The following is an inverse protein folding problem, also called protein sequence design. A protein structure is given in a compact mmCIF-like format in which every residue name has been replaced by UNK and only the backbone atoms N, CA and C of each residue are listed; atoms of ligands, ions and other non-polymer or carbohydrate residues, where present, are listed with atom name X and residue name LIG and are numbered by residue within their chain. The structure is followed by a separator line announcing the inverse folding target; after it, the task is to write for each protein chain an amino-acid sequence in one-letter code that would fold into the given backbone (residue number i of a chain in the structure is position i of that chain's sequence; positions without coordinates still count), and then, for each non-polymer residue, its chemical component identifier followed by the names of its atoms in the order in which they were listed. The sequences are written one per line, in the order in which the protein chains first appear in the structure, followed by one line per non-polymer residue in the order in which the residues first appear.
data_IF_807254928226
#
_entry.id   IF_807254928226
#
_cell.length_a   1.000
_cell.length_b   1.000
_cell.length_c   1.000
_cell.angle_alpha   90.00
_cell.angle_beta   90.00
_cell.angle_gamma   90.00
#
_symmetry.space_group_name_H-M   'P 1'
#
loop_
_entity.id
_entity.type
_entity.pdbx_description
1 polymer ?
#
# COMPACT_ATOMS: atom_id res chain seq x y z
N UNK A 1 5.82 14.41 21.26
CA UNK A 1 6.48 13.41 20.35
C UNK A 1 7.02 12.50 21.06
N UNK A 2 7.24 11.04 20.32
CA UNK A 2 8.31 9.83 20.86
C UNK A 2 8.94 9.58 19.53
N UNK A 3 8.83 10.70 18.40
CA UNK A 3 10.34 10.43 17.80
C UNK A 3 9.80 10.47 16.35
N UNK A 4 10.82 10.33 15.59
CA UNK A 4 9.92 10.21 13.22
C UNK A 4 9.61 8.60 13.35
N UNK A 5 9.05 8.73 12.51
CA UNK A 5 8.56 7.28 11.53
C UNK A 5 8.64 7.10 10.38
N UNK A 6 8.45 6.36 9.66
CA UNK A 6 8.11 5.84 8.19
C UNK A 6 6.55 5.15 8.06
N UNK A 7 5.58 5.96 7.54
CA UNK A 7 4.21 4.96 7.72
C UNK A 7 4.06 5.19 5.90
N UNK A 8 2.79 4.46 5.74
CA UNK A 8 1.98 4.94 4.51
C UNK A 8 1.27 5.79 4.25
N UNK A 9 1.10 6.84 3.40
CA UNK A 9 1.06 8.04 3.30
C UNK A 9 -0.64 7.76 4.26
N UNK A 10 -1.61 6.87 3.25
CA UNK A 10 -3.41 6.87 3.62
C UNK A 10 -3.48 6.87 5.29
N UNK A 11 -2.16 6.04 5.85
CA UNK A 11 -2.22 6.02 7.55
C UNK A 11 -2.13 7.17 8.09
N UNK A 12 -1.44 8.70 7.62
CA UNK A 12 -0.94 9.13 7.69
C UNK A 12 -1.39 10.28 7.33
N UNK A 13 -1.95 10.20 6.36
CA UNK A 13 -2.63 11.73 5.87
C UNK A 13 -3.68 12.53 6.49
N UNK A 14 -4.59 11.99 7.27
CA UNK A 14 -5.40 12.41 8.32
C UNK A 14 -5.00 13.32 9.30
N UNK A 15 -3.36 12.90 9.99
CA UNK A 15 -2.85 13.48 10.87
C UNK A 15 -1.37 14.47 10.72
N UNK A 16 -1.56 14.21 8.82
CA UNK A 16 -0.66 15.67 8.31
C UNK A 16 -1.92 16.47 8.20
N UNK A 17 -2.64 16.69 7.82
CA UNK A 17 -3.75 17.66 6.97
C UNK A 17 -4.24 18.04 8.91
N UNK A 18 -4.40 17.20 9.48
CA UNK A 18 -4.94 17.77 11.35
C UNK A 18 -3.89 18.84 11.73
N UNK A 19 -2.43 18.97 11.19
CA UNK A 19 -1.34 19.20 11.90
C UNK A 19 -0.45 18.32 12.86
N UNK A 20 -1.39 17.12 13.29
CA UNK A 20 -0.70 16.15 14.39
C UNK A 20 0.56 15.68 14.17
N UNK A 21 0.80 15.42 12.98
CA UNK A 21 2.05 15.21 12.10
C UNK A 21 2.85 16.06 11.42
N UNK A 22 4.13 16.47 11.24
CA UNK A 22 4.89 17.30 10.46
C UNK A 22 5.37 15.89 9.24
N UNK A 23 5.35 16.54 8.02
CA UNK A 23 5.90 15.37 7.11
C UNK A 23 7.61 16.82 7.12
N UNK A 24 8.55 15.26 7.15
CA UNK A 24 9.91 16.13 6.96
C UNK A 24 10.54 15.31 5.93
N UNK A 25 11.50 15.82 5.29
CA UNK A 25 12.83 15.06 4.21
C UNK A 25 11.59 15.23 2.75
N UNK A 26 11.16 16.13 2.41
CA UNK A 26 10.12 15.70 1.23
C UNK A 26 10.88 15.48 0.18
N UNK A 27 12.10 15.96 -0.08
CA UNK A 27 13.07 15.53 -1.12
C UNK A 27 13.63 13.98 -1.70
N UNK A 28 13.16 13.33 -0.64
CA UNK A 28 13.57 11.59 -0.11
C UNK A 28 12.64 10.94 0.00
N UNK A 29 11.76 10.89 -0.71
CA UNK A 29 10.85 9.97 -1.32
C UNK A 29 11.02 8.71 -0.98
N UNK A 30 10.45 7.73 0.20
CA UNK A 30 10.97 6.38 0.24
C UNK A 30 10.53 5.55 -1.01
N UNK A 31 10.98 4.63 -1.08
CA UNK A 31 11.38 3.70 -2.64
C UNK A 31 9.74 2.88 -2.51
N UNK A 32 9.16 3.05 -3.53
CA UNK A 32 8.03 1.99 -3.42
C UNK A 32 8.00 0.43 -3.54
N UNK A 33 7.08 0.31 -2.24
CA UNK A 33 6.58 -1.29 -1.47
C UNK A 33 5.83 -2.07 -2.64
N UNK A 34 6.53 -2.86 -3.31
CA UNK A 34 5.34 -3.85 -4.24
C UNK A 34 4.95 -4.26 -3.58
N UNK A 35 3.55 -4.37 -3.52
CA UNK A 35 2.54 -5.55 -3.20
C UNK A 35 2.42 -6.59 -3.89
N UNK A 36 2.67 -8.36 -3.48
CA UNK A 36 2.47 -9.01 -4.34
C UNK A 36 1.53 -10.40 -3.62
N UNK A 37 0.92 -11.10 -4.32
CA UNK A 37 -0.22 -12.28 -4.23
C UNK A 37 0.43 -13.47 -4.17
N UNK A 38 0.56 -14.30 -3.51
CA UNK A 38 1.15 -14.92 -2.90
C UNK A 38 0.05 -16.66 -3.31
N UNK A 39 0.22 -17.72 -4.06
CA UNK A 39 -0.79 -18.29 -4.16
C UNK A 39 0.32 -20.12 -5.16
N UNK A 40 -0.02 -21.25 -4.71
CA UNK A 40 1.06 -22.18 -4.60
C UNK A 40 1.29 -22.24 -6.05
N UNK A 41 1.98 -22.72 -6.48
CA UNK A 41 2.15 -23.25 -7.83
C UNK A 41 1.81 -24.24 -8.72
N UNK A 42 0.79 -24.72 -8.55
CA UNK A 42 -0.09 -25.06 -9.54
C UNK A 42 -0.24 -24.88 -11.14
N UNK A 43 -0.09 -25.80 -12.08
CA UNK A 43 -0.04 -26.03 -13.86
C UNK A 43 -1.16 -25.00 -14.13
N UNK A 44 -2.38 -25.54 -13.15
CA UNK A 44 -3.74 -24.57 -13.26
C UNK A 44 -3.77 -23.92 -11.96
N UNK A 45 -4.03 -22.70 -12.47
CA UNK A 45 -4.58 -21.43 -11.50
C UNK A 45 -6.36 -21.62 -11.22
N UNK A 46 -6.67 -21.89 -10.31
CA UNK A 46 -8.10 -22.09 -10.35
C UNK A 46 -8.77 -21.21 -11.10
N UNK A 47 -10.11 -21.11 -12.01
CA UNK A 47 -11.26 -19.74 -12.52
C UNK A 47 -11.22 -19.22 -11.39
N UNK A 48 -11.48 -19.36 -9.94
CA UNK A 48 -12.02 -18.76 -8.96
C UNK A 48 -10.55 -18.08 -8.12
N UNK A 49 -9.85 -18.48 -8.54
CA UNK A 49 -8.38 -17.38 -7.66
C UNK A 49 -8.25 -16.40 -8.51
N UNK A 50 -7.94 -16.76 -9.90
CA UNK A 50 -7.36 -15.82 -11.19
C UNK A 50 -8.80 -14.36 -11.00
N UNK A 51 -10.12 -14.84 -10.48
CA UNK A 51 -10.74 -13.97 -11.02
C UNK A 51 -10.93 -13.07 -9.72
N UNK A 52 -10.46 -13.58 -8.52
CA UNK A 52 -10.22 -12.64 -7.14
C UNK A 52 -9.07 -11.94 -7.54
N UNK A 53 -7.86 -12.68 -7.86
CA UNK A 53 -6.80 -12.01 -7.78
C UNK A 53 -6.55 -10.83 -8.76
N UNK A 54 -7.84 -10.59 -9.76
CA UNK A 54 -7.97 -9.39 -11.09
C UNK A 54 -9.18 -8.73 -10.03
N UNK A 55 -10.13 -8.46 -9.53
CA UNK A 55 -10.77 -8.54 -8.99
C UNK A 55 -9.77 -7.46 -7.56
N UNK A 56 -9.26 -8.10 -6.92
CA UNK A 56 -8.30 -7.59 -5.96
C UNK A 56 -7.00 -6.63 -5.82
N UNK A 57 -6.73 -6.59 -7.47
CA UNK A 57 -5.79 -5.79 -7.94
C UNK A 57 -6.27 -4.59 -8.31
N UNK A 58 -7.71 -4.83 -8.75
CA UNK A 58 -8.62 -3.55 -9.19
C UNK A 58 -8.45 -2.38 -7.73
N UNK A 59 -9.19 -2.75 -6.65
CA UNK A 59 -9.24 -2.68 -5.67
C UNK A 59 -8.03 -1.92 -5.18
N UNK A 60 -7.08 -2.58 -4.95
CA UNK A 60 -5.65 -1.78 -4.39
C UNK A 60 -5.47 -1.01 -4.79
N UNK A 61 -5.56 -0.85 -6.53
CA UNK A 61 -4.82 0.21 -7.14
C UNK A 61 -6.04 1.45 -6.83
N UNK A 62 -6.98 1.27 -6.19
CA UNK A 62 -8.02 2.37 -5.75
C UNK A 62 -7.40 3.07 -4.48
N UNK A 63 -6.52 2.10 -3.26
CA UNK A 63 -6.63 2.37 -2.40
C UNK A 63 -5.12 3.15 -2.16
N UNK A 64 -4.06 2.36 -3.04
CA UNK A 64 -2.71 2.89 -2.86
C UNK A 64 -2.15 4.51 -4.04
N UNK A 65 -3.10 4.73 -4.95
CA UNK A 65 -3.22 5.81 -5.18
C UNK A 65 -2.80 7.21 -4.32
#
# INVERSE_FOLDING_TARGET
GLGIIQATYDAVAPHIASGALEEILPRYPSVSKPVSVMYPDRRYLSPKVRVFIDWFSDVLATQIR
#
